data_IF_111914505011
#
_entry.id   IF_111914505011
#
_cell.length_a   1.000
_cell.length_b   1.000
_cell.length_c   1.000
_cell.angle_alpha   90.00
_cell.angle_beta   90.00
_cell.angle_gamma   90.00
#
_symmetry.space_group_name_H-M   'P 1'
#
loop_
_entity.id
_entity.type
_entity.pdbx_description
1 polymer ?
#
# COMPACT_ATOMS: atom_id res chain seq x y z
N UNK A 1 3.30 0.08 14.83
CA UNK A 1 2.98 -0.48 13.24
C UNK A 1 4.10 -0.88 12.47
N UNK A 2 4.16 -2.26 12.67
CA UNK A 2 5.38 -2.70 11.97
C UNK A 2 5.72 -3.20 10.69
N UNK A 3 4.34 -3.17 10.10
CA UNK A 3 4.60 -3.85 8.33
C UNK A 3 3.72 -2.70 7.95
N UNK A 4 3.56 -2.58 6.65
CA UNK A 4 2.78 -2.18 5.31
C UNK A 4 1.91 -2.33 5.56
N UNK A 5 0.69 -3.56 5.70
CA UNK A 5 -0.28 -4.08 5.55
C UNK A 5 -0.84 -3.10 6.63
N UNK A 6 -0.20 -3.11 7.98
CA UNK A 6 -0.50 -2.32 9.00
C UNK A 6 -0.46 -0.84 8.90
N UNK A 7 0.40 0.15 8.09
CA UNK A 7 0.17 1.29 8.09
C UNK A 7 -0.68 1.69 7.30
N UNK A 8 -1.15 0.71 5.98
CA UNK A 8 -2.32 0.61 5.23
C UNK A 8 -3.37 0.77 5.56
N UNK A 9 -3.86 -0.18 6.52
CA UNK A 9 -5.09 -0.43 7.42
C UNK A 9 -5.50 0.63 8.28
N UNK A 10 -4.10 1.36 8.85
CA UNK A 10 -4.33 2.12 9.75
C UNK A 10 -4.85 3.69 9.45
N UNK A 11 -4.35 4.03 8.00
CA UNK A 11 -4.65 5.06 7.11
C UNK A 11 -6.11 4.80 6.42
N UNK A 12 -6.73 3.73 6.30
CA UNK A 12 -8.03 3.34 5.90
C UNK A 12 -8.97 3.49 6.96
N UNK A 13 -8.24 3.04 8.33
CA UNK A 13 -9.43 3.08 9.65
C UNK A 13 -10.16 1.89 9.42
N UNK A 14 -10.25 0.97 8.85
CA UNK A 14 -10.73 -0.33 8.60
C UNK A 14 -10.24 -1.12 8.23
N UNK A 15 -10.21 -2.79 8.05
CA UNK A 15 -9.86 -3.63 6.75
C UNK A 15 -9.95 -2.83 5.53
N UNK A 16 -9.20 -3.24 4.65
CA UNK A 16 -9.75 -2.35 3.27
C UNK A 16 -10.06 -3.80 2.96
N UNK A 17 -10.89 -3.50 1.33
CA UNK A 17 -11.64 -4.78 0.44
C UNK A 17 -10.23 -4.75 -1.24
N UNK A 18 -10.26 -5.80 -1.51
CA UNK A 18 -9.62 -5.55 -2.92
C UNK A 18 -10.12 -4.61 -4.07
N UNK A 19 -9.38 -3.91 -4.35
CA UNK A 19 -9.39 -2.55 -5.15
C UNK A 19 -9.25 -1.64 -4.99
N UNK A 20 -9.77 -0.96 -3.38
CA UNK A 20 -9.82 -0.19 -2.72
C UNK A 20 -8.29 0.40 -2.45
N UNK A 21 -8.00 1.87 -2.95
CA UNK A 21 -6.98 2.57 -3.35
C UNK A 21 -6.97 3.79 -1.66
N UNK A 22 -5.92 4.18 -1.17
CA UNK A 22 -5.03 5.29 -1.03
C UNK A 22 -3.87 6.02 -1.05
N UNK A 23 -4.14 7.33 -0.77
CA UNK A 23 -2.70 7.74 -0.98
C UNK A 23 -2.32 7.98 0.54
N UNK A 24 -0.92 8.11 0.68
CA UNK A 24 0.08 7.90 1.80
C UNK A 24 1.27 8.67 1.62
N UNK A 25 1.32 10.17 1.95
CA UNK A 25 2.62 10.85 1.15
C UNK A 25 3.27 10.49 0.22
N UNK A 26 1.90 10.67 -0.79
CA UNK A 26 2.10 10.91 -2.48
C UNK A 26 2.24 9.22 -2.83
N UNK A 27 2.39 8.39 -2.18
CA UNK A 27 2.52 6.85 -2.61
C UNK A 27 0.82 6.54 -2.51
N UNK A 28 0.82 5.64 -3.67
CA UNK A 28 -0.56 5.48 -4.15
C UNK A 28 -0.40 4.08 -3.93
N UNK A 29 -1.47 3.61 -2.88
CA UNK A 29 -1.36 1.66 -2.34
C UNK A 29 -2.49 1.73 -2.69
N UNK A 30 -2.64 -0.12 -3.72
CA UNK A 30 -4.09 0.02 -3.69
C UNK A 30 -4.02 -1.84 -3.09
N UNK A 31 -4.82 -2.01 -2.68
CA UNK A 31 -5.17 -3.55 -2.39
C UNK A 31 -5.53 -4.50 -3.20
N UNK A 32 -4.49 -5.58 -3.46
CA UNK A 32 -4.51 -6.08 -4.88
C UNK A 32 -5.09 -7.65 -4.46
N UNK A 33 -4.90 -8.18 -2.86
CA UNK A 33 -5.61 -8.99 -2.07
C UNK A 33 -5.67 -8.65 -0.76
N UNK A 34 -7.02 -8.85 0.06
CA UNK A 34 -7.21 -9.08 1.26
C UNK A 34 -8.02 -10.66 1.86
N UNK A 35 -7.79 -10.58 2.41
CA UNK A 35 -8.92 -11.59 3.21
C UNK A 35 -9.64 -10.83 4.37
N UNK A 36 -10.36 -11.93 4.84
CA UNK A 36 -11.39 -11.14 6.49
C UNK A 36 -10.86 -10.80 7.57
N UNK A 37 -9.32 -10.77 7.61
CA UNK A 37 -8.31 -10.66 8.68
C UNK A 37 -7.13 -9.90 8.56
N UNK A 38 -6.94 -9.65 7.32
CA UNK A 38 -5.54 -8.87 6.67
C UNK A 38 -5.66 -8.65 5.53
N UNK A 39 -4.77 -7.61 5.22
CA UNK A 39 -4.45 -7.25 3.80
C UNK A 39 -3.17 -8.28 3.46
N UNK A 40 -3.53 -9.01 2.05
CA UNK A 40 -2.39 -9.85 1.67
C UNK A 40 -1.07 -9.42 0.69
N UNK A 41 -1.73 -8.65 0.02
CA UNK A 41 -1.18 -7.81 -0.75
C UNK A 41 -1.77 -6.67 -1.37
N UNK A 42 -0.55 -5.61 -1.88
CA UNK A 42 -0.37 -4.12 -1.83
C UNK A 42 0.06 -3.83 -3.34
N UNK A 43 -0.36 -3.65 -3.80
CA UNK A 43 0.62 -2.49 -5.73
C UNK A 43 1.04 -1.34 -4.64
N UNK A 44 1.82 -0.91 -4.89
CA UNK A 44 2.70 0.64 -4.59
C UNK A 44 2.58 1.27 -6.40
N UNK A 45 2.41 2.57 -6.17
CA UNK A 45 2.77 3.50 -7.14
C UNK A 45 3.62 4.55 -6.39
N UNK A 46 5.13 4.80 -6.89
CA UNK A 46 5.89 5.59 -6.19
C UNK A 46 4.86 7.44 -6.63
N UNK A 47 5.44 8.42 -6.00
CA UNK A 47 5.19 9.72 -6.36
C UNK A 47 5.84 9.70 -7.38
N UNK A 48 5.39 11.04 -8.69
CA UNK A 48 5.95 11.27 -10.19
C UNK A 48 7.18 11.91 -9.84
N UNK A 49 7.88 12.41 -8.65
CA UNK A 49 8.85 12.79 -8.80
C UNK A 49 9.81 12.16 -7.91
N UNK A 50 9.50 10.86 -7.52
CA UNK A 50 10.58 9.97 -7.06
C UNK A 50 11.31 9.49 -7.80
N UNK A 51 12.63 9.75 -7.23
CA UNK A 51 14.08 8.94 -7.87
C UNK A 51 13.85 7.41 -8.55
N UNK A 52 14.17 7.44 -9.49
CA UNK A 52 14.24 5.89 -10.22
C UNK A 52 15.20 5.29 -9.33
N UNK A 53 14.62 4.03 -8.88
CA UNK A 53 15.09 2.88 -8.25
C UNK A 53 16.37 2.49 -9.35
N UNK A 54 17.54 2.55 -8.59
CA UNK A 54 18.53 2.02 -8.94
C UNK A 54 18.59 0.14 -8.83
N UNK A 55 18.43 -0.30 -9.43
CA UNK A 55 19.09 -1.79 -9.58
C UNK A 55 20.15 -1.95 -9.73
N UNK A 56 20.97 -2.35 -8.34
CA UNK A 56 22.22 -2.64 -9.08
C UNK A 56 22.41 -4.22 -9.20
N UNK A 57 22.96 -4.53 -10.07
CA UNK A 57 23.63 -5.75 -10.59
C UNK A 57 23.63 -6.68 -9.16
#
# INVERSE_FOLDING_TARGET
>A
MDTIGGLVMQAFGHLPARGESIDIDGYQFKVAMADSRRIIQVHVKLPDDAPQPKLEE
#
